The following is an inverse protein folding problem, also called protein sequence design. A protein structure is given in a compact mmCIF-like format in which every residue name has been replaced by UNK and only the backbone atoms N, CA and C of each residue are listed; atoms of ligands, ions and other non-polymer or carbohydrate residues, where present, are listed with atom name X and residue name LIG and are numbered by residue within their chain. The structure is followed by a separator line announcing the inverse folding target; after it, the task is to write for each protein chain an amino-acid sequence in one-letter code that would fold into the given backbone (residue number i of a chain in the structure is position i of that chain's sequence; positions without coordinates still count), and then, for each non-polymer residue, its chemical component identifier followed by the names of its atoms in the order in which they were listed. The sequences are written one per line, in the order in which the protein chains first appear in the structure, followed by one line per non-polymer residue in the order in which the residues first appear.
data_IF_573861176318
#
_entry.id   IF_573861176318
#
_cell.length_a   1.000
_cell.length_b   1.000
_cell.length_c   1.000
_cell.angle_alpha   90.00
_cell.angle_beta   90.00
_cell.angle_gamma   90.00
#
_symmetry.space_group_name_H-M   'P 1'
#
loop_
_entity.id
_entity.type
_entity.pdbx_description
1 polymer ?
#
# COMPACT_ATOMS: atom_id res chain seq x y z
N UNK A 1 -13.84 19.80 13.99
CA UNK A 1 -12.73 21.45 14.00
C UNK A 1 -12.36 20.86 12.46
N UNK A 2 -12.16 20.92 11.20
CA UNK A 2 -11.07 20.40 10.47
C UNK A 2 -10.13 21.86 10.49
N UNK A 3 -9.10 21.76 11.11
CA UNK A 3 -8.04 22.62 10.82
C UNK A 3 -7.20 22.20 9.36
N UNK A 4 -6.98 23.60 8.76
CA UNK A 4 -6.66 23.57 7.35
C UNK A 4 -5.35 23.59 7.54
N UNK A 5 -4.57 22.46 7.36
CA UNK A 5 -2.86 22.36 8.29
C UNK A 5 -2.42 22.60 6.61
N UNK A 6 -3.33 22.43 5.29
CA UNK A 6 -2.26 23.21 4.13
C UNK A 6 -1.72 24.24 3.99
N UNK A 7 -2.55 25.33 4.45
CA UNK A 7 -2.19 26.44 4.48
C UNK A 7 -1.84 27.28 5.29
N UNK A 8 -1.11 26.48 6.39
CA UNK A 8 -0.25 27.28 7.32
C UNK A 8 1.29 27.24 6.95
N UNK A 9 2.04 28.64 7.22
CA UNK A 9 3.54 28.61 7.22
C UNK A 9 3.92 27.65 7.83
N UNK A 10 5.40 27.85 7.68
CA UNK A 10 6.41 26.45 8.49
C UNK A 10 6.18 26.98 9.98
N UNK A 11 6.79 28.11 10.10
CA UNK A 11 6.95 28.61 11.68
C UNK A 11 5.55 28.71 12.31
N UNK A 12 4.26 29.00 11.66
CA UNK A 12 3.03 28.23 12.25
C UNK A 12 2.80 27.19 12.74
N UNK A 13 2.95 26.14 11.48
CA UNK A 13 3.09 24.41 12.25
C UNK A 13 4.50 24.03 13.16
N UNK A 14 5.20 24.61 13.35
CA UNK A 14 6.17 24.67 14.75
C UNK A 14 5.96 24.88 15.65
N UNK A 15 4.56 26.20 15.43
CA UNK A 15 3.98 26.89 16.60
C UNK A 15 3.48 25.76 17.49
N UNK A 16 2.77 24.76 16.61
CA UNK A 16 1.48 24.34 17.00
C UNK A 16 2.46 22.55 17.32
N UNK A 17 3.40 22.51 16.66
CA UNK A 17 4.05 21.24 17.07
C UNK A 17 4.64 21.32 18.47
N UNK A 18 5.81 22.31 18.85
CA UNK A 18 6.27 22.46 19.80
C UNK A 18 5.49 23.46 21.16
N UNK A 19 4.43 23.26 21.09
CA UNK A 19 3.51 24.43 21.75
C UNK A 19 4.24 26.12 22.42
N UNK A 20 4.44 26.45 21.25
CA UNK A 20 5.08 27.77 21.20
C UNK A 20 4.70 28.85 20.84
N UNK A 21 4.21 30.20 21.00
CA UNK A 21 4.06 31.02 20.17
C UNK A 21 5.68 31.31 19.59
N UNK A 22 5.94 31.39 18.08
CA UNK A 22 7.19 31.36 17.56
C UNK A 22 6.16 32.80 16.23
N UNK A 23 7.13 33.94 16.83
CA UNK A 23 7.07 35.31 15.90
C UNK A 23 7.55 34.96 14.50
N UNK A 24 6.87 35.21 13.90
CA UNK A 24 7.59 35.48 12.38
C UNK A 24 8.91 36.58 11.71
N UNK A 25 9.20 37.07 13.00
CA UNK A 25 10.31 37.52 13.21
C UNK A 25 11.82 36.91 13.31
N UNK A 26 11.51 35.77 13.94
CA UNK A 26 12.41 34.55 13.52
C UNK A 26 13.12 34.48 12.22
N UNK A 27 14.11 34.59 11.95
CA UNK A 27 14.79 34.66 10.47
C UNK A 27 14.99 33.24 10.44
N UNK A 28 13.94 32.22 10.51
CA UNK A 28 13.95 30.81 10.04
C UNK A 28 13.70 30.79 8.40
N UNK A 29 15.03 30.37 7.92
CA UNK A 29 15.22 30.60 6.04
C UNK A 29 14.27 29.22 5.57
N UNK A 30 14.04 28.23 6.93
CA UNK A 30 13.23 26.90 6.46
C UNK A 30 12.95 26.15 7.50
N UNK A 31 11.85 25.11 7.16
CA UNK A 31 11.54 23.94 8.05
C UNK A 31 12.90 23.18 7.89
N UNK A 32 13.57 22.97 6.76
CA UNK A 32 14.49 22.11 6.44
C UNK A 32 16.05 22.36 7.71
N UNK A 33 16.32 24.07 7.64
CA UNK A 33 17.21 24.46 8.10
C UNK A 33 16.92 24.02 10.14
N UNK A 34 15.80 24.57 10.39
CA UNK A 34 15.46 23.74 12.10
C UNK A 34 15.83 22.92 12.41
N UNK A 35 15.06 21.58 11.33
CA UNK A 35 15.40 20.28 11.81
C UNK A 35 16.80 19.70 11.38
N UNK A 36 17.45 20.44 10.43
CA UNK A 36 19.12 19.96 10.34
C UNK A 36 19.68 20.70 11.88
N UNK A 37 19.54 22.06 12.15
CA UNK A 37 20.53 22.41 13.54
C UNK A 37 19.32 23.28 14.51
N UNK A 38 18.68 22.07 15.64
CA UNK A 38 17.60 23.16 16.10
C UNK A 38 18.14 23.70 17.39
N UNK A 39 19.63 23.81 17.80
CA UNK A 39 20.28 24.29 18.54
C UNK A 39 20.44 26.09 18.55
N UNK A 40 20.22 26.39 16.86
CA UNK A 40 20.56 27.70 16.31
C UNK A 40 19.56 28.30 16.56
N UNK A 41 18.21 28.16 17.03
CA UNK A 41 17.02 28.70 17.43
C UNK A 41 16.95 29.36 18.99
N UNK A 42 17.84 30.36 19.12
CA UNK A 42 17.83 30.93 20.26
C UNK A 42 16.53 31.05 21.28
N UNK A 43 16.56 30.63 22.56
CA UNK A 43 15.18 30.73 23.76
C UNK A 43 14.45 29.53 23.24
N UNK A 44 15.03 28.52 22.78
CA UNK A 44 14.51 27.19 22.81
C UNK A 44 15.39 26.28 23.73
N UNK A 45 14.41 25.80 25.02
CA UNK A 45 14.89 25.31 26.14
C UNK A 45 15.32 23.24 25.68
N UNK A 46 15.83 22.58 26.17
CA UNK A 46 16.34 21.27 25.97
C UNK A 46 15.32 20.67 25.55
N UNK A 47 13.67 20.23 26.48
CA UNK A 47 12.44 19.66 25.96
C UNK A 47 12.24 20.01 24.81
N UNK A 48 12.22 20.65 24.35
CA UNK A 48 11.88 21.29 22.76
C UNK A 48 12.79 21.14 21.71
N UNK A 49 14.15 21.14 21.74
CA UNK A 49 14.79 20.60 20.89
C UNK A 49 14.88 19.13 20.83
N UNK A 50 14.55 18.51 21.94
CA UNK A 50 14.33 16.82 22.08
C UNK A 50 12.79 16.60 20.92
N UNK A 51 12.09 17.28 21.28
CA UNK A 51 10.87 17.08 20.20
C UNK A 51 11.14 17.44 18.88
N UNK A 52 11.86 18.70 18.60
CA UNK A 52 12.20 18.66 16.92
C UNK A 52 13.03 17.62 16.18
N UNK A 53 14.07 17.05 17.44
CA UNK A 53 14.99 15.98 17.28
C UNK A 53 14.16 14.53 16.50
N UNK A 54 13.09 14.91 17.74
CA UNK A 54 12.05 13.27 17.33
C UNK A 54 10.80 13.76 16.16
N UNK A 55 10.85 14.78 15.86
CA UNK A 55 9.97 14.77 14.76
C UNK A 55 10.95 14.47 13.23
N UNK A 56 12.33 15.19 13.56
CA UNK A 56 12.97 14.77 12.57
C UNK A 56 13.42 13.40 11.94
N UNK A 57 13.29 12.46 13.07
CA UNK A 57 13.77 10.98 13.15
C UNK A 57 12.53 10.86 12.35
N UNK A 58 11.26 11.01 13.15
CA UNK A 58 9.92 10.13 12.68
C UNK A 58 10.17 10.32 10.89
N UNK A 59 10.22 11.80 10.77
CA UNK A 59 10.31 12.51 9.13
C UNK A 59 11.04 11.21 8.03
N UNK A 60 12.03 10.95 8.97
CA UNK A 60 13.45 10.41 8.78
C UNK A 60 13.29 8.98 7.98
N UNK A 61 12.54 8.05 9.17
CA UNK A 61 11.68 7.14 9.18
C UNK A 61 10.66 6.37 7.62
N UNK A 62 10.05 7.91 8.16
CA UNK A 62 8.59 8.01 7.03
C UNK A 62 8.95 8.24 5.34
N UNK A 63 10.51 9.30 5.07
CA UNK A 63 10.86 9.02 3.77
C UNK A 63 12.07 7.51 3.76
N UNK A 64 12.48 7.07 4.57
CA UNK A 64 13.10 6.06 4.62
C UNK A 64 12.47 4.89 4.30
N UNK A 65 11.29 4.88 5.10
CA UNK A 65 9.79 3.62 4.78
C UNK A 65 9.83 3.56 3.65
N UNK A 66 9.29 5.15 2.72
CA UNK A 66 9.36 5.22 1.11
C UNK A 66 10.22 4.91 -0.01
N UNK A 67 11.29 4.59 0.67
CA UNK A 67 12.51 4.31 0.10
C UNK A 67 13.13 3.11 0.49
N UNK A 68 12.19 1.97 1.31
CA UNK A 68 12.13 0.41 1.73
C UNK A 68 12.06 -0.21 0.52
N UNK A 69 12.98 -1.16 -0.22
CA UNK A 69 13.01 -1.44 -1.28
C UNK A 69 11.70 -1.94 -1.69
N UNK A 70 11.48 -1.02 -2.75
CA UNK A 70 9.56 -1.75 -3.77
C UNK A 70 9.82 -2.75 -4.37
N UNK A 71 9.47 -3.93 -3.72
CA UNK A 71 9.56 -5.47 -3.99
C UNK A 71 8.89 -5.41 -5.46
N UNK A 72 10.10 -5.56 -6.35
CA UNK A 72 9.66 -5.89 -7.87
C UNK A 72 8.84 -7.53 -8.05
N UNK A 73 7.82 -7.26 -8.75
CA UNK A 73 7.37 -8.91 -9.23
C UNK A 73 7.91 -9.29 -10.91
N UNK A 74 8.57 -10.44 -10.75
CA UNK A 74 9.34 -10.89 -12.06
C UNK A 74 8.66 -11.90 -11.94
N UNK A 75 8.37 -12.71 -11.42
CA UNK A 75 7.40 -14.12 -11.26
C UNK A 75 5.87 -14.11 -10.68
N UNK A 76 5.30 -15.53 -10.69
CA UNK A 76 4.17 -16.08 -10.08
C UNK A 76 4.88 -15.88 -8.41
N UNK A 77 5.90 -16.86 -8.57
CA UNK A 77 6.51 -17.11 -7.31
C UNK A 77 6.79 -15.99 -6.39
N UNK A 78 7.24 -14.66 -6.95
CA UNK A 78 7.54 -13.50 -5.70
C UNK A 78 6.43 -12.94 -5.34
N UNK A 79 5.02 -13.55 -5.63
CA UNK A 79 3.91 -13.23 -5.16
C UNK A 79 3.63 -14.09 -4.45
N UNK A 80 3.86 -15.28 -4.31
CA UNK A 80 3.60 -16.66 -3.65
C UNK A 80 4.61 -16.38 -1.88
N UNK A 81 5.76 -15.92 -2.46
CA UNK A 81 6.93 -15.91 -1.63
C UNK A 81 5.83 -14.89 -0.26
N UNK A 82 4.94 -14.01 -0.72
CA UNK A 82 4.76 -12.80 0.09
C UNK A 82 3.53 -12.95 0.78
N UNK A 83 2.60 -13.89 -0.06
CA UNK A 83 1.01 -14.13 0.34
C UNK A 83 0.80 -15.33 1.08
N UNK A 84 1.85 -16.50 0.69
CA UNK A 84 1.73 -17.83 1.46
C UNK A 84 2.09 -17.40 2.65
N UNK A 85 3.04 -16.67 3.53
CA UNK A 85 2.86 -16.85 5.11
C UNK A 85 1.70 -15.97 5.58
N UNK A 86 1.16 -14.84 5.20
CA UNK A 86 0.37 -14.50 5.47
C UNK A 86 -1.45 -15.03 5.79
N UNK A 87 -1.36 -16.10 4.43
CA UNK A 87 -2.66 -16.82 4.09
C UNK A 87 -2.78 -18.32 4.16
N UNK A 88 -1.72 -19.03 4.50
CA UNK A 88 -1.88 -20.75 4.55
C UNK A 88 -2.50 -20.66 5.72
N UNK A 89 -2.76 -20.17 6.75
CA UNK A 89 -3.19 -20.81 7.98
C UNK A 89 -4.55 -19.87 8.15
N UNK A 90 -5.27 -19.14 6.98
CA UNK A 90 -6.60 -18.83 7.01
C UNK A 90 -7.41 -19.71 7.03
N UNK A 91 -8.54 -19.24 8.14
CA UNK A 91 -9.86 -20.29 8.05
C UNK A 91 -10.71 -20.05 7.43
N UNK A 92 -10.66 -18.95 6.54
CA UNK A 92 -11.66 -17.99 5.44
C UNK A 92 -11.04 -17.75 4.36
N UNK A 93 -11.74 -17.89 3.12
CA UNK A 93 -11.17 -17.33 1.91
C UNK A 93 -11.16 -15.74 1.98
N UNK A 94 -9.96 -15.04 1.49
CA UNK A 94 -9.70 -13.64 1.48
C UNK A 94 -9.40 -13.51 0.26
N UNK A 95 -10.17 -12.64 -0.78
CA UNK A 95 -9.56 -12.37 -2.01
C UNK A 95 -8.83 -10.88 -1.86
N UNK A 96 -8.31 -10.87 -2.79
CA UNK A 96 -6.64 -10.11 -2.54
C UNK A 96 -6.77 -9.51 -3.67
N UNK A 97 -5.90 -8.31 -4.14
CA UNK A 97 -5.38 -7.76 -4.80
C UNK A 97 -3.47 -7.17 -4.55
N UNK A 98 -2.93 -7.32 -5.56
CA UNK A 98 -1.62 -6.88 -5.61
C UNK A 98 -1.34 -5.60 -6.69
N UNK A 99 -1.24 -4.33 -6.05
CA UNK A 99 -1.18 -3.27 -7.02
C UNK A 99 0.30 -2.93 -7.02
N UNK A 100 0.30 -2.81 -8.53
CA UNK A 100 2.01 -2.37 -9.33
C UNK A 100 1.52 -1.31 -9.90
N UNK A 101 3.13 -0.53 -10.26
CA UNK A 101 3.15 0.19 -11.01
C UNK A 101 3.90 -0.28 -12.28
N UNK A 102 4.39 0.78 -12.85
CA UNK A 102 4.47 0.54 -14.60
C UNK A 102 5.93 -0.07 -14.53
N UNK A 103 6.89 0.02 -13.63
CA UNK A 103 7.86 -0.70 -13.08
C UNK A 103 7.79 -2.38 -12.43
N UNK A 104 6.62 -2.90 -12.29
CA UNK A 104 6.30 -3.98 -11.38
C UNK A 104 6.19 -4.19 -9.86
N UNK A 105 6.44 -2.50 -9.69
CA UNK A 105 7.03 -2.62 -8.02
C UNK A 105 5.86 -2.37 -7.22
N UNK A 106 5.62 -3.46 -6.16
CA UNK A 106 4.33 -3.05 -5.23
C UNK A 106 3.69 -2.12 -4.87
N UNK A 107 2.63 -1.50 -5.33
CA UNK A 107 2.24 -0.20 -4.17
C UNK A 107 1.74 -0.79 -3.31
N UNK A 108 0.65 -1.31 -3.70
CA UNK A 108 0.48 -1.65 -1.95
C UNK A 108 -0.59 -3.44 -2.12
N UNK A 109 -0.82 -3.88 -1.20
CA UNK A 109 -1.53 -5.28 -0.86
C UNK A 109 -2.68 -5.07 -0.24
N UNK A 110 -3.70 -5.17 -0.83
CA UNK A 110 -5.30 -5.00 -0.09
C UNK A 110 -6.37 -6.02 -0.25
N UNK A 111 -6.50 -6.68 1.09
CA UNK A 111 -7.68 -7.75 1.05
C UNK A 111 -8.55 -6.64 0.94
N UNK A 112 -9.75 -7.34 -0.35
CA UNK A 112 -11.10 -7.22 -0.98
C UNK A 112 -12.28 -7.84 0.07
N UNK A 113 -12.30 -8.64 0.47
CA UNK A 113 -13.09 -9.05 0.99
C UNK A 113 -12.80 -10.44 1.82
N UNK A 114 -13.20 -10.79 2.89
CA UNK A 114 -13.12 -12.23 3.87
C UNK A 114 -14.18 -12.88 4.02
N UNK A 115 -14.52 -14.40 3.98
CA UNK A 115 -15.63 -14.89 3.87
C UNK A 115 -15.85 -15.62 2.70
N UNK A 116 -16.53 -16.66 3.13
CA UNK A 116 -16.87 -17.75 1.55
C UNK A 116 -17.20 -16.83 0.44
N UNK A 117 -16.69 -17.25 -0.67
CA UNK A 117 -16.55 -16.46 -2.19
C UNK A 117 -18.09 -17.01 -3.17
N UNK A 118 -19.40 -16.33 -2.38
CA UNK A 118 -20.24 -16.18 -2.86
C UNK A 118 -20.27 -14.60 -3.73
N UNK A 119 -20.49 -15.01 -5.05
CA UNK A 119 -20.64 -14.03 -6.25
C UNK A 119 -20.25 -12.63 -6.15
N UNK A 120 -20.90 -12.39 -5.00
CA UNK A 120 -21.05 -11.09 -4.53
C UNK A 120 -19.97 -10.44 -4.24
N UNK A 121 -18.62 -10.95 -3.74
CA UNK A 121 -18.06 -10.39 -2.87
C UNK A 121 -16.55 -10.06 -3.61
N UNK A 122 -16.31 -10.63 -4.82
CA UNK A 122 -15.38 -9.97 -6.07
C UNK A 122 -15.93 -9.53 -7.43
N UNK A 123 -16.87 -9.04 -7.02
CA UNK A 123 -17.95 -7.91 -7.98
C UNK A 123 -16.42 -6.99 -8.47
N UNK A 124 -16.24 -7.03 -10.57
CA UNK A 124 -15.52 -6.26 -10.81
C UNK A 124 -15.34 -4.87 -10.47
N UNK A 125 -16.93 -4.38 -9.78
CA UNK A 125 -17.03 -2.55 -9.53
C UNK A 125 -16.00 -2.16 -8.27
N UNK A 126 -16.32 -3.21 -7.12
CA UNK A 126 -15.75 -3.21 -5.47
C UNK A 126 -14.41 -3.17 -6.25
N UNK A 127 -13.84 -4.20 -6.43
CA UNK A 127 -12.49 -4.45 -6.67
C UNK A 127 -11.71 -3.04 -7.68
N UNK A 128 -12.51 -3.02 -8.92
CA UNK A 128 -11.66 -1.73 -9.12
C UNK A 128 -11.95 -0.23 -8.49
N UNK A 129 -13.27 -0.39 -7.93
CA UNK A 129 -13.29 0.87 -6.54
C UNK A 129 -11.92 1.13 -6.32
N UNK A 130 -11.60 -0.25 -5.44
CA UNK A 130 -10.33 -0.29 -4.41
C UNK A 130 -8.63 0.44 -5.04
N UNK A 131 -9.10 -0.25 -6.45
CA UNK A 131 -7.25 -0.26 -7.37
C UNK A 131 -7.10 1.53 -7.64
N UNK A 132 -8.73 1.70 -7.93
CA UNK A 132 -8.57 3.56 -8.75
C UNK A 132 -8.10 4.63 -7.40
N UNK A 133 -8.07 3.99 -6.22
CA UNK A 133 -7.73 5.27 -5.27
C UNK A 133 -5.72 5.04 -5.30
N UNK A 134 -5.47 3.94 -6.55
CA UNK A 134 -3.88 4.12 -6.19
C UNK A 134 -3.59 4.50 -7.36
N UNK A 135 -2.39 4.89 -7.68
CA UNK A 135 -1.73 5.06 -9.16
C UNK A 135 -1.32 3.74 -9.53
N UNK A 136 -2.38 2.91 -9.78
CA UNK A 136 -1.97 1.68 -10.27
C UNK A 136 -1.72 1.38 -11.73
N UNK A 137 -0.40 0.95 -12.30
CA UNK A 137 -0.25 0.59 -14.01
C UNK A 137 -1.02 -1.36 -13.93
N UNK A 138 -0.96 -1.80 -13.21
CA UNK A 138 -1.49 -3.22 -13.48
C UNK A 138 -1.52 -3.71 -12.03
N UNK A 139 -2.53 -5.29 -12.33
CA UNK A 139 -3.10 -5.76 -10.65
C UNK A 139 -2.37 -6.97 -11.16
N UNK A 140 -2.01 -8.18 -10.00
CA UNK A 140 -2.15 -9.41 -10.02
C UNK A 140 -3.41 -9.47 -8.88
N UNK A 141 -4.57 -10.22 -9.11
CA UNK A 141 -5.51 -10.75 -8.44
C UNK A 141 -4.73 -12.16 -7.64
N UNK A 142 -5.79 -12.26 -6.15
CA UNK A 142 -5.08 -13.39 -5.76
C UNK A 142 -6.19 -13.73 -4.59
N UNK A 143 -6.48 -15.38 -4.38
CA UNK A 143 -7.05 -15.63 -3.40
C UNK A 143 -6.50 -16.90 -2.34
N UNK A 144 -6.88 -17.17 -0.90
CA UNK A 144 -6.68 -18.82 -0.78
C UNK A 144 -7.40 -19.48 -0.38
N UNK A 145 -7.57 -20.54 -0.70
CA UNK A 145 -7.86 -21.73 -0.15
C UNK A 145 -7.86 -21.80 1.20
N UNK A 146 -8.80 -22.29 1.84
CA UNK A 146 -8.63 -23.07 3.57
C UNK A 146 -8.15 -24.43 3.53
N UNK A 147 -9.48 -24.90 2.24
CA UNK A 147 -9.00 -26.57 2.19
C UNK A 147 -7.20 -26.97 1.90
N UNK A 148 -6.27 -25.88 1.38
CA UNK A 148 -5.28 -26.08 1.41
C UNK A 148 -4.20 -26.55 -0.45
N UNK A 149 -5.90 -26.73 -1.02
CA UNK A 149 -5.81 -27.34 -2.50
C UNK A 149 -5.67 -25.91 -3.28
N UNK A 150 -4.82 -25.33 -4.14
CA UNK A 150 -4.66 -24.24 -4.42
C UNK A 150 -5.36 -24.40 -6.45
N UNK A 151 -5.72 -25.71 -6.28
CA UNK A 151 -6.38 -25.84 -7.61
C UNK A 151 -7.53 -24.92 -7.81
N UNK A 152 -7.35 -24.24 -9.01
CA UNK A 152 -8.71 -23.25 -9.17
C UNK A 152 -9.69 -23.76 -9.59
N UNK A 153 -11.25 -23.58 -8.88
CA UNK A 153 -11.92 -23.31 -9.48
C UNK A 153 -12.95 -22.94 -10.62
N UNK A 154 -13.95 -22.97 -11.39
CA UNK A 154 -14.87 -22.55 -12.85
C UNK A 154 -15.22 -21.45 -12.42
N UNK A 155 -15.26 -21.11 -10.85
CA UNK A 155 -15.55 -20.14 -10.42
C UNK A 155 -14.59 -18.70 -10.48
N UNK A 156 -13.21 -19.52 -9.96
CA UNK A 156 -11.98 -18.52 -9.92
C UNK A 156 -11.57 -17.57 -11.55
N UNK A 157 -11.75 -19.23 -12.15
CA UNK A 157 -11.45 -18.57 -13.59
C UNK A 157 -12.46 -17.88 -14.09
N UNK A 158 -14.05 -17.58 -14.08
CA UNK A 158 -14.84 -16.89 -14.43
C UNK A 158 -14.79 -15.25 -14.17
N UNK A 159 -13.96 -15.44 -12.50
CA UNK A 159 -14.04 -13.87 -12.53
C UNK A 159 -13.08 -13.60 -12.69
N UNK A 160 -11.51 -14.25 -12.67
CA UNK A 160 -10.84 -14.01 -14.05
C UNK A 160 -10.64 -12.95 -15.07
N UNK A 161 -11.67 -13.81 -15.50
CA UNK A 161 -11.80 -13.19 -17.00
C UNK A 161 -12.52 -11.93 -17.15
N UNK A 162 -13.88 -11.74 -15.80
CA UNK A 162 -14.24 -10.74 -15.76
C UNK A 162 -13.69 -9.72 -15.96
N UNK A 163 -12.61 -9.93 -14.77
CA UNK A 163 -11.61 -8.65 -13.98
C UNK A 163 -10.88 -8.51 -15.21
N UNK A 164 -10.67 -9.15 -16.02
CA UNK A 164 -9.35 -9.17 -17.30
C UNK A 164 -9.94 -8.56 -18.06
N UNK A 165 -11.60 -8.63 -18.72
CA UNK A 165 -12.58 -7.73 -19.15
C UNK A 165 -12.64 -6.42 -18.75
N UNK A 166 -12.64 -5.92 -17.60
CA UNK A 166 -13.11 -4.61 -16.79
C UNK A 166 -11.61 -4.08 -16.67
N UNK A 167 -10.81 -4.55 -16.45
CA UNK A 167 -9.20 -3.98 -16.70
C UNK A 167 -8.89 -3.01 -17.84
N UNK A 168 -8.86 -4.32 -18.74
CA UNK A 168 -9.12 -3.63 -20.29
C UNK A 168 -9.97 -2.22 -20.33
N UNK A 169 -10.85 -2.30 -20.42
CA UNK A 169 -11.71 -0.92 -20.45
C UNK A 169 -11.33 0.45 -19.76
N UNK A 170 -10.92 -0.18 -18.31
CA UNK A 170 -10.21 0.74 -17.15
C UNK A 170 -8.49 1.35 -17.63
N UNK A 171 -7.61 0.54 -18.89
CA UNK A 171 -6.52 0.67 -18.45
C UNK A 171 -5.93 0.59 -17.90
N UNK A 172 -5.76 -0.77 -16.93
CA UNK A 172 -5.48 -1.26 -16.32
C UNK A 172 -5.52 -3.05 -16.22
N UNK A 173 -4.30 -3.27 -16.64
CA UNK A 173 -3.65 -4.68 -17.05
C UNK A 173 -4.01 -6.04 -15.60
N UNK A 174 -4.71 -6.93 -15.64
CA UNK A 174 -4.79 -7.74 -15.05
C UNK A 174 -3.54 -8.57 -15.54
N UNK A 175 -2.20 -8.77 -14.58
CA UNK A 175 -1.55 -9.62 -15.14
C UNK A 175 -1.31 -11.34 -14.75
N UNK A 176 -2.03 -11.36 -13.18
CA UNK A 176 -2.08 -13.30 -13.29
C UNK A 176 -3.24 -12.84 -12.36
N UNK A 177 -3.67 -14.14 -11.72
CA UNK A 177 -4.81 -14.69 -11.00
C UNK A 177 -3.85 -16.08 -10.04
N UNK A 178 -3.07 -15.68 -8.85
CA UNK A 178 -2.38 -16.41 -8.00
C UNK A 178 -3.17 -17.03 -6.59
N UNK A 179 -3.40 -18.49 -6.38
CA UNK A 179 -4.73 -19.31 -5.59
C UNK A 179 -3.39 -19.73 -5.26
N UNK A 180 -3.89 -19.62 -3.65
CA UNK A 180 -2.65 -19.84 -2.25
C UNK A 180 -3.52 -20.76 -1.74
N UNK A 181 -2.38 -22.14 -1.37
CA UNK A 181 -2.99 -23.30 -0.82
C UNK A 181 -1.99 -23.76 0.36
N UNK A 182 -1.80 -24.68 0.97
CA UNK A 182 -0.29 -25.19 2.23
C UNK A 182 0.38 -25.58 1.52
N UNK A 183 1.31 -24.49 1.55
CA UNK A 183 3.09 -23.97 0.94
C UNK A 183 2.78 -24.35 -0.31
N UNK A 184 1.65 -24.43 -1.03
CA UNK A 184 1.72 -24.31 -2.36
C UNK A 184 0.74 -23.06 -3.57
N UNK A 185 1.01 -22.90 -4.26
CA UNK A 185 0.16 -22.00 -5.36
C UNK A 185 0.26 -22.42 -6.90
N UNK A 186 -0.78 -21.71 -7.29
CA UNK A 186 -0.99 -21.88 -9.07
C UNK A 186 -1.05 -20.26 -9.38
N UNK A 187 -1.26 -20.34 -10.51
CA UNK A 187 -0.97 -19.26 -11.23
C UNK A 187 -2.05 -19.42 -12.55
N UNK A 188 -2.71 -18.89 -12.87
CA UNK A 188 -4.02 -19.14 -13.72
C UNK A 188 -3.35 -18.55 -15.05
N UNK A 189 -2.28 -17.90 -15.29
CA UNK A 189 -1.19 -17.71 -16.37
C UNK A 189 -0.19 -18.33 -16.76
N UNK A 190 0.29 -18.76 -15.79
CA UNK A 190 1.73 -20.19 -16.11
C UNK A 190 0.80 -21.21 -16.54
N UNK A 191 -0.33 -21.88 -15.91
CA UNK A 191 -1.18 -22.49 -16.32
C UNK A 191 -2.27 -22.35 -17.12
N UNK A 192 -1.74 -21.35 -18.05
CA UNK A 192 -2.36 -20.83 -19.77
C UNK A 192 -3.91 -20.90 -19.29
N UNK A 193 -4.74 -20.74 -18.63
CA UNK A 193 -6.17 -20.64 -18.03
C UNK A 193 -6.50 -19.49 -18.25
N UNK A 194 -5.43 -18.30 -18.61
CA UNK A 194 -5.76 -17.20 -18.64
C UNK A 194 -4.98 -16.99 -19.68
N UNK A 195 -4.74 -15.80 -20.61
CA UNK A 195 -3.59 -15.25 -21.53
C UNK A 195 -2.89 -14.07 -20.95
#
# INVERSE_FOLDING_TARGET
MNMNMKTKKDYELLSIVLGLKISADLKLNSLADILQSPRAIYGIGHKKQEKIYALKEILERLLRADKNERIIIRSPKDIADILIPRYRYATQESFIIVLLNTKNEIISINDISTGSLNTSIAEPREVFREILKYPTSSVILAHNHPSGDATPSIEDIQITKRMIKAGKILGIDVLDHIIIGDNEFRSLKQDRIID
#
